data_IF_294727974459
#
_entry.id   IF_294727974459
#
_cell.length_a   1.000
_cell.length_b   1.000
_cell.length_c   1.000
_cell.angle_alpha   90.00
_cell.angle_beta   90.00
_cell.angle_gamma   90.00
#
_symmetry.space_group_name_H-M   'P 1'
#
loop_
_entity.id
_entity.type
_entity.pdbx_description
1 polymer ?
#
# COMPACT_ATOMS: atom_id res chain seq x y z
N UNK A 1 16.34 -15.23 20.76
CA UNK A 1 15.22 -14.14 20.22
C UNK A 1 13.81 -14.58 20.11
N UNK A 2 13.23 -15.18 21.21
CA UNK A 2 12.41 -15.91 21.00
C UNK A 2 10.71 -15.71 21.23
N UNK A 3 10.15 -16.04 19.45
CA UNK A 3 8.50 -15.99 19.94
C UNK A 3 7.76 -15.74 18.41
N UNK A 4 8.61 -15.54 17.29
CA UNK A 4 7.77 -15.67 16.11
C UNK A 4 8.91 -16.15 15.45
N UNK A 5 7.85 -17.17 14.02
CA UNK A 5 8.34 -17.45 13.66
C UNK A 5 8.12 -16.80 11.99
N UNK A 6 9.09 -16.87 11.31
CA UNK A 6 9.11 -16.21 9.76
C UNK A 6 7.64 -16.57 9.25
N UNK A 7 7.02 -17.63 9.38
CA UNK A 7 5.87 -17.88 8.92
C UNK A 7 4.55 -17.41 9.38
N UNK A 8 4.67 -17.12 10.97
CA UNK A 8 3.54 -16.52 11.39
C UNK A 8 3.31 -15.07 10.97
N UNK A 9 4.90 -14.04 10.84
CA UNK A 9 5.23 -12.95 10.55
C UNK A 9 4.74 -12.54 8.78
N UNK A 10 4.85 -13.44 8.57
CA UNK A 10 4.29 -13.49 6.66
C UNK A 10 2.85 -13.42 6.84
N UNK A 11 2.16 -14.70 7.67
CA UNK A 11 0.73 -14.54 7.43
C UNK A 11 0.00 -13.39 7.97
N UNK A 12 0.48 -12.59 9.23
CA UNK A 12 0.03 -11.66 9.77
C UNK A 12 -0.05 -10.44 8.75
N UNK A 13 1.18 -10.22 8.13
CA UNK A 13 1.64 -9.22 6.95
C UNK A 13 0.65 -9.40 5.91
N UNK A 14 0.18 -10.67 5.05
CA UNK A 14 -0.45 -11.40 4.13
C UNK A 14 -2.32 -10.44 4.68
N UNK A 15 -2.69 -11.14 5.96
CA UNK A 15 -3.95 -10.65 6.46
C UNK A 15 -3.76 -9.23 6.73
N UNK A 16 -2.92 -7.85 7.50
CA UNK A 16 -3.18 -6.89 7.42
C UNK A 16 -3.26 -6.43 5.86
N UNK A 17 -2.02 -6.57 4.92
CA UNK A 17 -2.27 -6.19 3.40
C UNK A 17 -4.23 -6.27 2.66
N UNK A 18 -4.23 -7.29 3.07
CA UNK A 18 -5.95 -7.62 2.21
C UNK A 18 -6.65 -6.64 3.23
N UNK A 19 -6.63 -6.31 4.77
CA UNK A 19 -7.81 -5.37 5.41
C UNK A 19 -7.26 -4.17 4.73
N UNK A 20 -5.71 -3.67 4.65
CA UNK A 20 -5.84 -2.43 4.25
C UNK A 20 -6.08 -2.26 2.72
N UNK A 21 -6.12 -2.78 2.13
CA UNK A 21 -6.89 -2.66 0.49
C UNK A 21 -8.31 -2.44 0.52
N UNK A 22 -8.50 -3.42 0.84
CA UNK A 22 -10.43 -3.05 1.47
C UNK A 22 -10.74 -1.89 1.94
N UNK A 23 -9.86 -1.75 3.40
CA UNK A 23 -9.72 -0.58 3.92
C UNK A 23 -10.03 0.91 2.75
N UNK A 24 -8.77 0.50 2.28
CA UNK A 24 -8.11 2.02 1.43
C UNK A 24 -9.76 1.76 0.33
N UNK A 25 -10.01 0.95 -0.22
CA UNK A 25 -10.91 0.77 -1.39
C UNK A 25 -12.22 1.65 -0.99
N UNK A 26 -12.82 1.45 0.38
CA UNK A 26 -14.17 1.47 0.87
C UNK A 26 -13.87 3.32 1.05
N UNK A 27 -12.67 3.39 1.60
CA UNK A 27 -12.46 5.30 2.08
C UNK A 27 -12.63 5.50 0.72
N UNK A 28 -12.26 5.60 -0.49
CA UNK A 28 -11.77 6.05 -1.98
C UNK A 28 -13.22 5.85 -2.54
N UNK A 29 -14.06 5.13 -2.39
CA UNK A 29 -15.52 5.01 -2.74
C UNK A 29 -16.61 5.64 -2.02
N UNK A 30 -16.06 5.83 -0.39
CA UNK A 30 -16.99 6.68 -0.04
C UNK A 30 -17.80 7.69 0.01
N UNK A 31 -19.05 7.95 0.11
CA UNK A 31 -19.61 9.19 -0.59
C UNK A 31 -19.59 10.35 0.02
N UNK A 32 -19.16 10.13 1.44
CA UNK A 32 -18.66 11.46 2.11
C UNK A 32 -17.30 11.95 1.20
N UNK A 33 -16.41 11.32 0.92
CA UNK A 33 -15.33 11.51 0.01
C UNK A 33 -15.15 12.16 -0.77
N UNK A 34 -15.96 11.30 -2.23
CA UNK A 34 -16.32 11.91 -3.11
C UNK A 34 -17.28 13.14 -3.24
N UNK A 35 -18.29 13.14 -2.12
CA UNK A 35 -18.73 14.48 -1.86
C UNK A 35 -17.63 16.04 -1.51
N UNK A 36 -17.09 15.43 -0.67
CA UNK A 36 -15.76 16.52 -0.24
C UNK A 36 -15.08 16.71 -1.20
N UNK A 37 -14.76 16.35 -2.11
CA UNK A 37 -13.57 16.44 -2.69
C UNK A 37 -14.11 16.31 -4.76
N UNK A 38 -15.49 16.20 -4.86
CA UNK A 38 -16.07 16.40 -5.98
C UNK A 38 -15.68 15.27 -7.20
N UNK A 39 -15.08 14.33 -6.65
CA UNK A 39 -14.00 13.42 -7.53
C UNK A 39 -14.77 11.78 -7.32
N UNK A 40 -15.49 10.94 -8.38
CA UNK A 40 -15.29 9.77 -8.07
C UNK A 40 -14.38 9.01 -8.69
N UNK A 41 -13.03 9.45 -8.47
CA UNK A 41 -12.13 8.94 -9.91
C UNK A 41 -11.15 8.13 -9.06
N UNK A 42 -11.52 9.00 -7.37
CA UNK A 42 -9.99 8.58 -6.31
C UNK A 42 -9.51 6.55 -6.52
N UNK A 43 -10.85 5.70 -6.31
CA UNK A 43 -10.31 4.66 -6.51
C UNK A 43 -9.52 4.39 -7.31
N UNK A 44 -8.90 4.79 -8.55
CA UNK A 44 -7.98 4.78 -9.30
C UNK A 44 -6.71 4.43 -8.85
N UNK A 45 -6.46 5.16 -7.46
CA UNK A 45 -5.05 5.19 -6.66
C UNK A 45 -4.98 3.67 -6.11
N UNK A 46 -5.92 2.95 -6.20
CA UNK A 46 -6.03 1.86 -5.17
C UNK A 46 -4.80 1.04 -5.82
N UNK A 47 -4.60 0.94 -7.28
CA UNK A 47 -3.55 -0.20 -7.96
C UNK A 47 -2.19 0.29 -7.79
N UNK A 48 -2.02 1.96 -6.96
CA UNK A 48 -0.64 1.86 -6.56
C UNK A 48 -0.21 1.49 -5.04
N UNK A 49 -1.60 0.96 -4.33
CA UNK A 49 -1.69 0.56 -3.11
C UNK A 49 -1.43 -1.03 -2.99
N UNK A 50 -1.86 -1.41 -4.18
CA UNK A 50 -1.62 -3.24 -4.22
C UNK A 50 -0.53 -3.15 -4.67
N UNK A 51 0.10 -2.39 -5.86
CA UNK A 51 1.45 -3.04 -6.12
C UNK A 51 2.49 -2.74 -5.33
N UNK A 52 2.29 -1.30 -4.39
CA UNK A 52 3.54 -1.21 -3.16
C UNK A 52 2.95 -2.68 -2.57
N UNK A 53 2.20 -2.63 -1.60
CA UNK A 53 1.94 -3.99 -1.05
C UNK A 53 2.59 -5.46 -1.62
N UNK A 54 2.00 -5.99 -3.10
CA UNK A 54 2.59 -7.03 -3.38
C UNK A 54 4.41 -6.34 -3.61
N UNK A 55 4.89 -5.70 -3.64
CA UNK A 55 6.42 -5.51 -4.03
C UNK A 55 7.22 -5.60 -2.71
N UNK A 56 6.41 -4.78 -1.19
CA UNK A 56 6.97 -5.22 -0.47
C UNK A 56 6.71 -6.24 0.25
N UNK A 57 5.82 -7.21 -0.08
CA UNK A 57 5.03 -8.98 0.33
C UNK A 57 6.47 -9.72 -0.50
N UNK A 58 6.93 -9.01 -1.66
CA UNK A 58 7.75 -9.84 -2.66
C UNK A 58 9.07 -9.83 -1.84
N UNK A 59 9.80 -9.26 -1.47
CA UNK A 59 10.84 -8.85 -0.71
C UNK A 59 10.75 -9.32 0.22
N UNK A 60 9.80 -9.24 1.07
CA UNK A 60 9.79 -9.97 2.64
C UNK A 60 9.70 -11.56 2.48
N UNK A 61 8.83 -12.07 1.38
CA UNK A 61 8.52 -13.50 1.07
C UNK A 61 9.78 -14.54 0.32
N UNK A 62 10.49 -13.58 -0.74
CA UNK A 62 11.06 -14.40 -1.84
C UNK A 62 12.66 -14.28 -1.06
N UNK A 63 12.97 -12.64 -1.48
CA UNK A 63 14.27 -12.35 -0.68
C UNK A 63 14.92 -12.43 0.86
N UNK A 64 13.87 -12.52 1.52
CA UNK A 64 14.54 -13.61 3.14
C UNK A 64 14.59 -11.84 3.86
N UNK A 65 14.99 -10.60 3.01
CA UNK A 65 14.61 -9.62 3.75
C UNK A 65 13.66 -9.30 4.18
N UNK A 66 13.82 -9.30 5.68
CA UNK A 66 12.77 -8.99 6.66
C UNK A 66 13.85 -7.63 7.51
N UNK A 67 14.54 -7.20 6.64
CA UNK A 67 15.29 -5.67 7.12
C UNK A 67 14.15 -4.19 7.41
N UNK A 68 14.73 -3.58 7.93
CA UNK A 68 13.35 -2.14 8.23
C UNK A 68 12.46 -2.48 7.03
N UNK A 69 11.26 -2.16 7.22
CA UNK A 69 10.09 -1.65 6.22
C UNK A 69 10.66 -0.20 5.74
N UNK A 70 11.17 0.38 6.66
CA UNK A 70 11.72 2.44 6.45
C UNK A 70 13.04 1.50 4.94
N UNK A 71 13.61 0.71 6.00
CA UNK A 71 14.95 0.57 4.55
C UNK A 71 14.57 0.16 3.45
N UNK A 72 13.84 -0.53 3.28
CA UNK A 72 13.14 -0.95 2.09
C UNK A 72 12.54 -0.35 1.60
N UNK A 73 11.84 0.69 1.69
CA UNK A 73 11.20 2.00 1.45
C UNK A 73 12.04 3.01 0.48
N UNK A 74 13.40 3.27 1.52
CA UNK A 74 14.79 3.94 0.39
C UNK A 74 15.25 3.17 -0.08
N UNK A 75 15.17 1.82 -0.28
CA UNK A 75 16.07 1.10 -1.22
C UNK A 75 15.36 0.84 -2.36
N UNK A 76 14.59 0.55 -2.46
CA UNK A 76 13.39 0.00 -3.31
C UNK A 76 13.11 0.75 -4.35
N UNK A 77 13.88 1.21 -5.47
CA UNK A 77 13.14 2.24 -6.37
C UNK A 77 11.77 1.97 -6.85
N UNK A 78 11.32 0.65 -6.95
CA UNK A 78 9.99 0.65 -7.43
C UNK A 78 8.84 1.18 -6.30
N UNK A 79 8.85 0.58 -4.88
CA UNK A 79 8.24 1.07 -4.13
C UNK A 79 8.48 2.77 -3.93
N UNK A 80 9.28 3.23 -4.09
CA UNK A 80 9.56 4.66 -4.84
C UNK A 80 8.38 5.19 -5.58
N UNK A 81 8.82 4.84 -6.90
CA UNK A 81 8.61 5.37 -7.90
C UNK A 81 6.43 4.81 -7.56
N UNK A 82 6.21 3.72 -7.15
CA UNK A 82 5.07 3.28 -6.55
C UNK A 82 4.01 4.49 -5.77
N UNK A 83 4.96 4.94 -4.34
CA UNK A 83 4.75 6.23 -3.43
C UNK A 83 4.30 6.93 -4.31
N UNK A 84 4.99 7.82 -5.37
CA UNK A 84 5.39 9.10 -5.75
C UNK A 84 4.12 8.85 -6.80
N UNK A 85 3.84 8.03 -7.87
CA UNK A 85 2.75 7.97 -8.98
C UNK A 85 1.25 8.03 -7.34
N UNK A 86 1.52 7.02 -6.28
CA UNK A 86 0.09 7.36 -5.45
C UNK A 86 0.35 8.97 -5.30
N UNK A 87 0.77 9.89 -4.71
CA UNK A 87 0.91 11.04 -4.47
C UNK A 87 0.53 12.04 -5.24
N UNK A 88 1.31 11.92 -6.37
CA UNK A 88 0.48 12.49 -7.79
C UNK A 88 -0.71 11.93 -8.12
N UNK A 89 -1.15 11.13 -8.21
CA UNK A 89 -2.61 10.81 -9.08
C UNK A 89 -3.45 11.23 -7.43
N UNK A 90 -3.29 11.00 -6.62
CA UNK A 90 -3.99 11.57 -5.15
C UNK A 90 -4.51 12.66 -5.68
N UNK A 91 -3.14 13.60 -5.38
CA UNK A 91 -2.64 15.17 -5.39
C UNK A 91 -3.89 15.44 -6.82
N UNK A 92 -3.38 14.91 -7.98
CA UNK A 92 -4.27 15.68 -9.42
C UNK A 92 -5.93 15.21 -9.01
N UNK A 93 -6.11 14.17 -8.59
CA UNK A 93 -7.21 13.76 -8.56
C UNK A 93 -8.08 14.95 -7.56
N UNK A 94 -7.33 15.46 -6.28
CA UNK A 94 -8.24 16.28 -5.36
C UNK A 94 -8.09 17.51 -5.65
N UNK A 95 -7.22 18.43 -6.02
CA UNK A 95 -7.63 19.15 -6.71
C UNK A 95 -8.00 19.39 -8.29
N UNK A 96 -8.72 18.79 -8.67
CA UNK A 96 -9.84 18.84 -9.54
C UNK A 96 -10.86 19.14 -9.24
#
# INVERSE_FOLDING_TARGET
IDGYNLEFVNHGMTAMAAVLTVSYIMYTVSPEIARHFHSNYLYLTVVFVILGLLRYMQRAFVDGDTGSPVEILFHDRFIQLTVLGWIVAFWALLYR
#
